data_IF_765143201622
#
_entry.id   IF_765143201622
#
_cell.length_a   1.000
_cell.length_b   1.000
_cell.length_c   1.000
_cell.angle_alpha   90.00
_cell.angle_beta   90.00
_cell.angle_gamma   90.00
#
_symmetry.space_group_name_H-M   'P 1'
#
loop_
_entity.id
_entity.type
_entity.pdbx_description
1 polymer ?
#
# COMPACT_ATOMS: atom_id res chain seq x y z
N UNK A 1 -13.36 12.48 -36.71
CA UNK A 1 -14.17 12.26 -35.44
C UNK A 1 -12.85 11.51 -34.47
N UNK A 2 -12.61 12.12 -33.07
CA UNK A 2 -11.86 11.82 -32.37
C UNK A 2 -12.90 11.01 -31.32
N UNK A 3 -12.20 9.36 -31.97
CA UNK A 3 -12.43 8.54 -30.86
C UNK A 3 -11.98 8.64 -29.52
N UNK A 4 -13.34 9.54 -29.05
CA UNK A 4 -12.56 9.38 -27.65
C UNK A 4 -12.97 7.84 -26.80
N UNK A 5 -11.18 7.53 -26.50
CA UNK A 5 -11.27 6.66 -25.59
C UNK A 5 -12.01 6.58 -24.09
N UNK A 6 -13.56 6.02 -24.39
CA UNK A 6 -14.90 5.71 -23.46
C UNK A 6 -13.62 4.72 -22.59
N UNK A 7 -12.58 4.69 -21.36
CA UNK A 7 -12.73 4.10 -20.72
C UNK A 7 -13.76 3.70 -19.96
N UNK A 8 -14.12 2.22 -19.89
CA UNK A 8 -15.21 1.84 -18.80
C UNK A 8 -15.37 2.18 -17.82
N UNK A 9 -16.23 3.57 -17.47
CA UNK A 9 -16.54 4.34 -16.55
C UNK A 9 -16.84 3.48 -15.19
N UNK A 10 -16.09 2.61 -14.45
CA UNK A 10 -16.66 1.79 -13.49
C UNK A 10 -17.94 2.36 -12.44
N UNK A 11 -18.80 1.87 -13.11
CA UNK A 11 -20.45 2.42 -12.68
C UNK A 11 -20.45 1.83 -11.53
N UNK A 12 -19.43 1.10 -10.88
CA UNK A 12 -19.87 0.57 -9.45
C UNK A 12 -19.89 1.67 -8.46
N UNK A 13 -20.69 1.91 -7.85
CA UNK A 13 -20.65 3.14 -6.73
C UNK A 13 -19.76 2.52 -5.45
N UNK A 14 -19.00 4.07 -5.41
CA UNK A 14 -18.23 3.99 -4.13
C UNK A 14 -19.07 3.20 -2.96
N UNK A 15 -18.08 2.27 -2.39
CA UNK A 15 -18.92 1.75 -0.91
C UNK A 15 -19.02 3.23 0.21
N UNK A 16 -20.27 3.09 0.46
CA UNK A 16 -20.73 3.76 1.83
C UNK A 16 -19.83 3.71 2.36
N UNK A 17 -18.62 4.33 2.73
CA UNK A 17 -17.47 4.37 3.51
C UNK A 17 -18.08 4.77 4.83
N UNK A 18 -19.39 5.70 5.41
CA UNK A 18 -20.36 6.13 6.15
C UNK A 18 -21.47 6.31 6.27
N UNK A 19 -22.28 4.90 5.62
CA UNK A 19 -23.39 4.76 5.69
C UNK A 19 -24.05 3.66 6.73
N UNK A 20 -24.19 3.71 7.33
CA UNK A 20 -25.03 2.75 8.53
C UNK A 20 -26.06 1.51 7.48
N UNK A 21 -25.51 0.56 8.02
CA UNK A 21 -26.95 -0.11 7.49
C UNK A 21 -27.75 -0.52 6.34
N UNK A 22 -29.03 0.68 6.62
CA UNK A 22 -29.46 1.10 5.69
C UNK A 22 -29.02 1.98 4.05
N UNK A 23 -27.95 2.32 4.26
CA UNK A 23 -27.41 2.51 2.77
C UNK A 23 -26.42 1.59 2.31
N UNK A 24 -26.37 1.03 2.73
CA UNK A 24 -25.74 -0.68 2.56
C UNK A 24 -26.35 -1.01 1.24
N UNK A 25 -28.21 -1.51 2.60
CA UNK A 25 -29.09 -2.13 1.63
C UNK A 25 -29.70 -1.50 0.62
N UNK A 26 -29.64 -0.06 0.97
CA UNK A 26 -30.20 0.97 -0.57
C UNK A 26 -29.08 0.70 -1.52
N UNK A 27 -28.18 0.14 -1.15
CA UNK A 27 -27.14 0.18 -2.94
C UNK A 27 -27.19 -0.84 -3.63
N UNK A 28 -27.14 -1.73 -2.53
CA UNK A 28 -27.71 -3.15 -2.85
C UNK A 28 -29.01 -3.46 -3.42
N UNK A 29 -29.66 -3.33 -3.26
CA UNK A 29 -31.24 -3.07 -3.66
C UNK A 29 -31.08 -2.21 -4.93
N UNK A 30 -30.44 -0.96 -5.22
CA UNK A 30 -30.22 -0.39 -6.64
C UNK A 30 -29.45 -1.36 -7.53
N UNK A 31 -28.45 -1.74 -7.28
CA UNK A 31 -27.44 -2.56 -8.05
C UNK A 31 -28.38 -4.23 -8.80
N UNK A 32 -29.39 -4.34 -8.03
CA UNK A 32 -30.11 -5.45 -8.00
C UNK A 32 -31.66 -5.14 -8.54
N UNK A 33 -31.77 -3.82 -8.91
CA UNK A 33 -32.26 -3.19 -9.84
C UNK A 33 -32.47 -3.19 -11.18
N UNK A 34 -30.66 -2.62 -11.14
CA UNK A 34 -30.14 -2.33 -12.45
C UNK A 34 -29.61 -4.05 -13.17
N UNK A 35 -29.04 -4.24 -12.81
CA UNK A 35 -28.61 -5.91 -13.42
C UNK A 35 -29.73 -7.55 -13.52
N UNK A 36 -31.06 -7.29 -11.92
CA UNK A 36 -32.26 -7.76 -12.20
C UNK A 36 -33.41 -7.32 -11.99
N UNK A 37 -34.24 -6.43 -12.72
CA UNK A 37 -35.17 -5.84 -13.02
C UNK A 37 -36.26 -7.10 -12.23
N UNK A 38 -37.35 -6.10 -11.42
CA UNK A 38 -38.38 -6.98 -10.65
C UNK A 38 -39.35 -8.10 -11.24
N UNK A 39 -39.30 -7.22 -12.62
CA UNK A 39 -40.62 -7.56 -13.68
C UNK A 39 -39.52 -8.60 -14.95
N UNK A 40 -38.63 -9.10 -14.76
CA UNK A 40 -37.79 -9.55 -15.43
C UNK A 40 -37.68 -10.99 -15.31
N UNK A 41 -37.31 -10.99 -13.87
CA UNK A 41 -37.12 -12.19 -13.54
C UNK A 41 -37.51 -13.06 -12.10
N UNK A 42 -37.67 -14.31 -11.58
CA UNK A 42 -38.21 -14.98 -10.86
C UNK A 42 -38.19 -14.17 -9.32
N UNK A 43 -38.95 -14.77 -8.70
CA UNK A 43 -38.50 -13.89 -7.03
C UNK A 43 -37.69 -14.70 -6.44
N UNK A 44 -37.24 -16.31 -6.75
CA UNK A 44 -36.27 -16.99 -6.56
C UNK A 44 -35.18 -16.79 -6.94
N UNK A 45 -35.03 -16.74 -7.99
CA UNK A 45 -33.84 -16.29 -8.85
C UNK A 45 -33.26 -14.51 -8.11
N UNK A 46 -34.11 -14.25 -7.91
CA UNK A 46 -33.51 -12.56 -7.84
C UNK A 46 -33.11 -12.66 -6.43
N UNK A 47 -33.49 -13.61 -5.33
CA UNK A 47 -33.10 -13.87 -4.13
C UNK A 47 -31.86 -14.28 -3.72
N UNK A 48 -31.61 -14.79 -4.72
CA UNK A 48 -30.17 -16.00 -5.34
C UNK A 48 -29.27 -15.16 -5.48
N UNK A 49 -29.84 -13.94 -6.74
CA UNK A 49 -28.47 -13.13 -6.54
C UNK A 49 -27.98 -12.17 -5.54
N UNK A 50 -29.67 -11.94 -4.79
CA UNK A 50 -29.44 -10.71 -3.51
C UNK A 50 -28.36 -11.56 -2.95
N UNK A 51 -28.55 -13.09 -2.25
CA UNK A 51 -27.63 -13.63 -1.63
C UNK A 51 -25.89 -13.70 -2.14
N UNK A 52 -25.54 -13.98 -3.36
CA UNK A 52 -24.42 -13.55 -4.29
C UNK A 52 -23.56 -12.49 -3.26
N UNK A 53 -24.50 -11.11 -4.44
CA UNK A 53 -23.91 -9.92 -4.16
C UNK A 53 -23.56 -9.98 -2.98
N UNK A 54 -24.34 -9.85 -1.30
CA UNK A 54 -24.50 -9.46 -0.12
C UNK A 54 -23.12 -10.43 0.69
N UNK A 55 -22.77 -11.85 -0.02
CA UNK A 55 -21.78 -12.31 0.17
C UNK A 55 -20.17 -12.02 -0.06
N UNK A 56 -20.75 -11.96 -1.64
CA UNK A 56 -19.48 -10.75 -2.19
C UNK A 56 -19.24 -9.62 -1.38
N UNK A 57 -19.72 -8.41 -1.12
CA UNK A 57 -19.45 -7.72 -0.28
C UNK A 57 -18.87 -7.45 0.96
N UNK A 58 -19.73 -8.99 1.96
CA UNK A 58 -19.04 -8.86 3.29
C UNK A 58 -17.58 -9.52 3.30
N UNK A 59 -17.51 -10.67 2.21
CA UNK A 59 -16.34 -10.70 1.95
C UNK A 59 -14.76 -10.10 1.63
N UNK A 60 -15.44 -9.31 0.62
CA UNK A 60 -14.26 -7.93 0.16
C UNK A 60 -14.33 -7.04 1.21
N UNK A 61 -15.64 -6.89 1.84
CA UNK A 61 -15.56 -6.10 2.96
C UNK A 61 -13.83 -6.26 4.09
N UNK A 62 -13.96 -7.40 3.87
CA UNK A 62 -12.36 -7.70 4.84
C UNK A 62 -11.00 -7.59 4.72
N UNK A 63 -11.35 -7.38 3.48
CA UNK A 63 -10.03 -6.87 2.71
C UNK A 63 -9.82 -5.14 3.01
N UNK A 64 -11.03 -4.85 2.18
CA UNK A 64 -11.24 -3.26 2.45
C UNK A 64 -12.21 -3.18 2.69
N UNK A 65 -12.50 -2.64 3.96
CA UNK A 65 -13.54 -2.14 5.10
C UNK A 65 -14.41 -0.92 4.32
N UNK A 66 -13.17 0.30 3.60
CA UNK A 66 -13.37 0.98 2.67
C UNK A 66 -12.99 0.79 1.58
N UNK A 67 -13.56 1.28 0.32
CA UNK A 67 -13.64 0.58 -0.96
C UNK A 67 -12.30 1.50 -1.46
N UNK A 68 -11.10 1.30 -2.05
CA UNK A 68 -10.39 1.80 -3.12
C UNK A 68 -10.62 2.36 -3.64
N UNK A 69 -10.32 4.23 -2.71
CA UNK A 69 -10.63 4.92 -4.13
C UNK A 69 -10.37 5.09 -5.40
N UNK A 70 -10.79 5.49 -6.17
CA UNK A 70 -10.46 5.41 -8.07
C UNK A 70 -8.99 6.16 -7.88
N UNK A 71 -8.79 7.05 -7.28
CA UNK A 71 -7.36 7.99 -7.07
C UNK A 71 -6.38 7.51 -5.84
N UNK A 72 -6.75 6.12 -5.16
CA UNK A 72 -5.90 5.59 -4.39
C UNK A 72 -5.10 6.21 -3.51
N UNK A 73 -5.83 7.54 -2.74
CA UNK A 73 -5.56 8.29 -2.28
C UNK A 73 -5.86 7.34 -0.53
N UNK A 74 -6.33 6.58 -0.67
CA UNK A 74 -6.61 5.90 0.95
C UNK A 74 -5.15 5.23 1.39
N UNK A 75 -4.72 4.36 0.14
CA UNK A 75 -3.43 3.91 0.47
C UNK A 75 -2.43 5.10 1.14
N UNK A 76 -2.54 6.47 0.65
CA UNK A 76 -1.42 6.87 1.44
C UNK A 76 -2.29 7.75 3.21
N UNK A 77 -3.05 7.38 3.51
CA UNK A 77 -3.88 7.69 4.62
C UNK A 77 -3.31 6.95 5.53
N UNK A 78 -2.94 5.58 5.53
CA UNK A 78 -2.88 4.66 6.58
C UNK A 78 -0.89 4.28 6.42
N UNK A 79 -0.28 4.42 5.23
CA UNK A 79 1.28 4.63 5.69
C UNK A 79 1.82 5.46 6.55
N UNK A 80 3.26 4.17 6.74
CA UNK A 80 3.84 4.56 7.95
C UNK A 80 4.52 6.18 7.68
N UNK A 81 4.55 6.48 8.83
CA UNK A 81 4.89 8.03 9.11
C UNK A 81 5.96 7.86 9.95
N UNK A 82 6.65 6.86 10.42
CA UNK A 82 7.72 6.81 11.89
C UNK A 82 7.71 5.47 11.10
N UNK A 83 9.11 5.43 11.75
CA UNK A 83 9.66 3.59 11.09
C UNK A 83 10.11 3.00 13.33
N UNK A 84 10.66 2.00 13.25
CA UNK A 84 10.65 1.48 14.63
C UNK A 84 12.03 1.66 15.21
N UNK A 85 12.76 1.71 14.24
CA UNK A 85 14.13 1.80 14.43
C UNK A 85 15.08 3.47 15.35
N UNK A 86 13.31 4.33 15.51
CA UNK A 86 14.03 5.65 15.48
C UNK A 86 14.51 5.61 16.89
N UNK A 87 14.78 5.13 17.61
CA UNK A 87 15.05 4.61 19.02
C UNK A 87 17.24 4.62 18.94
N UNK A 88 17.28 3.16 18.31
CA UNK A 88 18.24 3.04 17.60
C UNK A 88 18.99 3.81 16.93
N UNK A 89 18.39 4.47 15.88
CA UNK A 89 19.12 5.71 15.24
C UNK A 89 19.64 6.38 15.95
N UNK A 90 18.60 7.38 17.05
CA UNK A 90 18.77 8.40 18.23
C UNK A 90 19.69 7.94 19.52
N UNK A 91 19.72 6.47 19.20
CA UNK A 91 21.33 5.99 20.73
C UNK A 91 22.55 5.94 19.74
N UNK A 92 22.26 5.77 18.67
CA UNK A 92 23.49 5.62 17.97
C UNK A 92 24.36 7.18 17.72
N UNK A 93 23.62 8.02 17.42
CA UNK A 93 23.69 9.26 17.66
C UNK A 93 24.35 9.78 18.74
N UNK A 94 23.39 9.38 19.62
CA UNK A 94 24.08 9.95 21.13
C UNK A 94 25.59 9.48 21.62
N UNK A 95 25.55 8.10 21.43
CA UNK A 95 27.03 7.26 21.71
C UNK A 95 28.25 8.46 21.09
N UNK A 96 27.68 8.76 19.98
CA UNK A 96 28.83 9.52 18.83
C UNK A 96 29.17 11.11 19.07
N UNK A 97 27.89 11.68 19.83
CA UNK A 97 28.00 12.94 20.63
C UNK A 97 29.15 13.20 21.79
N UNK A 98 29.03 12.14 22.26
CA UNK A 98 30.29 11.82 23.61
C UNK A 98 31.55 11.96 23.28
N UNK A 99 31.58 11.07 21.65
CA UNK A 99 32.98 11.35 21.40
C UNK A 99 33.33 12.80 20.39
N UNK A 100 33.03 13.81 20.50
CA UNK A 100 33.15 15.22 20.18
C UNK A 100 32.99 15.59 18.52
N UNK A 101 32.60 14.83 17.62
CA UNK A 101 31.72 14.76 16.72
C UNK A 101 30.96 16.05 16.44
N UNK A 102 31.28 16.79 15.35
CA UNK A 102 30.40 18.12 15.05
C UNK A 102 28.86 18.10 15.08
N UNK A 103 28.27 18.85 15.10
CA UNK A 103 26.80 19.10 15.65
C UNK A 103 26.13 18.85 14.22
N UNK A 104 26.35 19.63 12.86
CA UNK A 104 25.84 19.47 11.86
C UNK A 104 26.16 18.15 10.91
N UNK A 105 27.20 18.32 11.42
CA UNK A 105 27.69 16.43 10.52
C UNK A 105 27.45 15.41 10.85
N UNK A 106 26.64 15.03 12.22
CA UNK A 106 25.66 13.86 12.66
C UNK A 106 24.47 13.78 12.28
N UNK A 107 23.77 15.18 12.47
CA UNK A 107 22.59 15.82 11.89
C UNK A 107 22.26 15.15 10.67
N UNK A 108 23.51 14.84 9.56
CA UNK A 108 23.03 14.23 7.88
C UNK A 108 23.15 13.06 8.61
N UNK A 109 24.03 12.60 9.04
CA UNK A 109 23.66 10.97 9.19
C UNK A 109 22.80 10.23 9.48
N UNK A 110 22.06 11.23 10.95
CA UNK A 110 20.65 10.80 11.46
C UNK A 110 19.88 10.90 10.00
N UNK A 111 19.36 11.93 9.46
CA UNK A 111 18.58 12.24 8.69
C UNK A 111 18.46 11.25 7.70
N UNK A 112 19.47 11.21 7.04
CA UNK A 112 20.05 10.23 6.08
C UNK A 112 19.41 8.72 6.59
N UNK A 113 19.50 8.09 8.09
CA UNK A 113 19.23 6.78 8.44
C UNK A 113 17.72 7.11 8.80
N UNK A 114 17.09 7.86 9.59
CA UNK A 114 15.65 8.25 9.33
C UNK A 114 14.87 8.21 8.23
N UNK A 115 15.06 8.61 6.86
CA UNK A 115 14.97 8.55 5.85
C UNK A 115 14.67 7.35 5.82
N UNK A 116 15.97 6.62 5.24
CA UNK A 116 16.08 5.40 4.73
C UNK A 116 15.21 3.96 6.00
N UNK A 117 15.02 4.20 7.26
CA UNK A 117 13.98 2.81 7.64
C UNK A 117 13.02 3.58 7.50
N UNK A 118 12.47 4.88 7.13
CA UNK A 118 11.20 5.51 7.02
C UNK A 118 10.29 4.17 5.49
N UNK A 119 11.80 4.72 4.55
CA UNK A 119 11.19 4.38 3.46
C UNK A 119 11.64 2.86 3.23
N UNK A 120 11.97 1.94 4.30
CA UNK A 120 11.82 0.74 4.57
C UNK A 120 10.32 0.47 5.04
N UNK A 121 10.03 0.91 6.13
CA UNK A 121 8.80 0.42 6.66
C UNK A 121 7.39 1.08 5.41
N UNK A 122 7.97 2.17 4.63
CA UNK A 122 6.35 2.54 3.93
C UNK A 122 6.67 1.54 2.36
N UNK A 123 7.91 1.22 2.27
CA UNK A 123 8.08 -0.28 1.45
C UNK A 123 7.22 -1.75 1.49
N UNK A 124 7.44 -2.00 2.58
CA UNK A 124 6.82 -3.02 3.28
C UNK A 124 5.26 -3.09 3.27
N UNK A 125 4.91 -2.03 4.03
CA UNK A 125 3.18 -1.40 3.79
C UNK A 125 2.78 -1.47 2.41
N UNK A 126 3.33 -0.97 1.28
CA UNK A 126 2.72 -1.19 -0.04
C UNK A 126 2.64 -2.24 -0.63
N UNK A 127 4.34 -3.00 -0.11
CA UNK A 127 3.95 -4.03 -0.30
C UNK A 127 2.89 -5.53 -0.15
N UNK A 128 2.31 -5.09 0.95
CA UNK A 128 1.51 -5.76 1.95
C UNK A 128 0.03 -5.40 1.14
N UNK A 129 -0.36 -4.13 0.68
CA UNK A 129 -1.36 -3.71 -0.26
C UNK A 129 -1.40 -4.14 -1.33
N UNK A 130 -0.32 -4.66 -2.15
CA UNK A 130 -0.22 -4.83 -3.43
C UNK A 130 -0.64 -6.41 -3.24
N UNK A 131 0.24 -7.52 -2.59
CA UNK A 131 -0.40 -8.93 -1.99
C UNK A 131 -1.75 -9.22 -1.94
N UNK A 132 -2.12 -8.04 -1.19
CA UNK A 132 -4.03 -8.33 -0.64
C UNK A 132 -4.89 -8.34 -1.97
N UNK A 133 -4.26 -6.88 -2.93
CA UNK A 133 -4.92 -6.66 -3.79
C UNK A 133 -4.72 -7.69 -5.04
N UNK A 134 -3.73 -8.34 -5.29
CA UNK A 134 -3.79 -9.42 -6.36
C UNK A 134 -4.48 -10.93 -5.56
N UNK A 135 -4.69 -10.84 -4.51
CA UNK A 135 -5.37 -12.27 -4.05
C UNK A 135 -6.51 -11.62 -3.61
N UNK A 136 -7.10 -10.31 -3.99
CA UNK A 136 -8.50 -10.21 -4.26
C UNK A 136 -8.79 -10.54 -5.91
N UNK A 137 -8.07 -10.13 -6.69
CA UNK A 137 -8.40 -9.72 -7.78
C UNK A 137 -8.60 -11.77 -8.65
N UNK A 138 -7.59 -12.28 -7.73
CA UNK A 138 -7.62 -13.87 -8.18
C UNK A 138 -8.47 -14.66 -7.32
N UNK A 139 -9.28 -13.87 -6.17
CA UNK A 139 -10.72 -14.67 -5.47
C UNK A 139 -11.55 -14.05 -7.04
N UNK A 140 -11.90 -12.91 -6.85
CA UNK A 140 -13.00 -12.51 -7.82
C UNK A 140 -13.29 -13.17 -9.22
N UNK A 141 -11.40 -13.71 -9.58
CA UNK A 141 -11.49 -14.13 -10.79
C UNK A 141 -11.99 -15.98 -10.65
N UNK A 142 -11.91 -16.23 -10.16
CA UNK A 142 -12.13 -17.73 -9.31
C UNK A 142 -13.56 -17.75 -8.74
N UNK A 143 -14.27 -16.89 -8.52
CA UNK A 143 -15.53 -16.65 -8.15
C UNK A 143 -16.86 -16.74 -8.57
N UNK A 144 -17.98 -17.70 -8.45
CA UNK A 144 -19.36 -17.48 -9.09
C UNK A 144 -19.91 -16.20 -9.18
N UNK A 145 -19.51 -15.28 -8.34
CA UNK A 145 -20.07 -13.98 -8.98
C UNK A 145 -19.56 -12.91 -10.08
N UNK A 146 -18.12 -13.41 -10.48
CA UNK A 146 -18.32 -12.87 -12.01
C UNK A 146 -19.39 -13.22 -13.12
N UNK A 147 -20.04 -14.70 -12.52
CA UNK A 147 -20.69 -15.00 -13.88
C UNK A 147 -22.35 -14.20 -13.80
N UNK A 148 -22.50 -14.17 -12.61
CA UNK A 148 -23.37 -12.88 -12.29
C UNK A 148 -23.78 -11.57 -12.43
N UNK A 149 -22.92 -11.32 -12.25
CA UNK A 149 -22.30 -9.74 -12.13
C UNK A 149 -21.02 -9.56 -13.05
N UNK A 150 -20.99 -10.01 -13.80
CA UNK A 150 -19.61 -9.85 -15.01
C UNK A 150 -19.03 -8.08 -14.87
N UNK A 151 -19.85 -7.30 -15.25
CA UNK A 151 -19.84 -5.88 -14.99
C UNK A 151 -19.25 -5.43 -13.57
N UNK A 152 -19.80 -5.55 -12.78
CA UNK A 152 -19.10 -5.05 -11.18
C UNK A 152 -17.84 -6.24 -11.06
N UNK A 153 -17.36 -7.43 -11.75
CA UNK A 153 -16.30 -8.24 -11.02
C UNK A 153 -15.44 -7.47 -11.99
N UNK A 154 -15.38 -6.92 -13.28
CA UNK A 154 -14.66 -6.13 -14.43
C UNK A 154 -14.29 -5.05 -13.83
N UNK A 155 -15.20 -4.18 -13.12
CA UNK A 155 -15.11 -3.35 -12.52
C UNK A 155 -14.07 -2.97 -11.18
N UNK A 156 -14.47 -3.90 -10.31
CA UNK A 156 -13.37 -4.31 -9.09
C UNK A 156 -12.26 -4.39 -9.91
N UNK A 157 -11.99 -5.51 -10.88
CA UNK A 157 -10.49 -5.81 -10.65
C UNK A 157 -9.97 -4.83 -11.76
N UNK A 158 -10.37 -3.69 -12.62
CA UNK A 158 -9.79 -3.21 -12.72
C UNK A 158 -8.83 -1.88 -11.83
N UNK A 159 -9.80 -1.62 -10.80
CA UNK A 159 -9.56 -0.72 -9.49
C UNK A 159 -8.94 -1.34 -8.75
N UNK A 160 -8.83 -2.82 -8.63
CA UNK A 160 -7.57 -3.57 -7.59
C UNK A 160 -6.07 -3.45 -8.62
N UNK A 161 -6.57 -3.37 -10.25
CA UNK A 161 -5.22 -3.57 -10.94
C UNK A 161 -4.45 -1.96 -11.18
N UNK A 162 -5.15 -0.69 -10.94
CA UNK A 162 -4.95 0.39 -10.44
C UNK A 162 -3.98 0.78 -9.12
N UNK A 163 -4.65 -0.62 -8.22
CA UNK A 163 -3.81 -0.34 -6.61
C UNK A 163 -2.30 -0.66 -6.81
N UNK A 164 -2.43 -1.98 -7.58
CA UNK A 164 -0.90 -2.66 -7.46
C UNK A 164 -0.32 -2.02 -8.38
N UNK A 165 -0.92 -1.38 -9.87
CA UNK A 165 0.49 -0.77 -10.56
C UNK A 165 0.66 0.77 -9.56
N UNK A 166 0.11 1.37 -8.97
CA UNK A 166 0.53 2.45 -8.23
C UNK A 166 1.31 1.89 -7.38
N UNK A 167 1.11 0.85 -6.70
CA UNK A 167 1.95 0.16 -5.43
C UNK A 167 3.22 0.11 -6.05
N UNK A 168 2.95 -0.66 -7.18
CA UNK A 168 4.59 -0.85 -8.04
C UNK A 168 5.51 0.39 -8.34
N UNK A 169 4.93 1.44 -8.87
CA UNK A 169 5.10 2.50 -9.22
C UNK A 169 5.97 3.30 -7.72
N UNK A 170 5.34 3.12 -6.85
CA UNK A 170 5.28 4.06 -5.63
C UNK A 170 6.73 3.21 -5.10
N UNK A 171 6.67 2.05 -4.74
CA UNK A 171 7.91 0.78 -4.25
C UNK A 171 9.31 1.10 -5.14
N UNK A 172 9.04 1.33 -6.44
CA UNK A 172 10.30 1.95 -7.65
C UNK A 172 11.01 3.28 -6.88
N UNK A 173 10.04 3.95 -6.67
CA UNK A 173 10.31 5.39 -6.38
C UNK A 173 11.10 5.57 -4.88
N UNK A 174 10.46 4.28 -4.00
CA UNK A 174 10.75 4.55 -3.03
C UNK A 174 12.45 3.99 -2.62
N UNK A 175 12.41 2.58 -3.35
CA UNK A 175 13.76 2.02 -3.31
C UNK A 175 14.80 3.41 -3.80
N UNK A 176 14.88 4.13 -5.17
CA UNK A 176 15.26 5.43 -5.36
C UNK A 176 15.93 6.21 -4.30
N UNK A 177 14.54 6.38 -3.73
CA UNK A 177 15.37 6.90 -2.66
C UNK A 177 15.79 6.78 -1.17
N UNK A 178 15.55 5.25 -0.82
CA UNK A 178 16.49 4.40 -0.57
C UNK A 178 18.15 4.36 -1.01
N UNK A 179 18.34 3.67 -1.89
CA UNK A 179 19.47 4.47 -2.47
C UNK A 179 20.06 5.19 -2.82
N UNK A 180 19.65 6.60 -2.71
CA UNK A 180 20.10 7.86 -2.44
C UNK A 180 20.43 8.35 -1.29
N UNK A 181 19.53 7.65 0.07
CA UNK A 181 19.56 7.77 1.18
C UNK A 181 21.34 6.83 1.88
N UNK A 182 21.71 5.89 1.01
CA UNK A 182 22.72 5.08 1.26
C UNK A 182 23.72 5.69 0.69
N UNK A 183 23.68 6.19 -0.45
CA UNK A 183 25.01 6.82 -1.11
C UNK A 183 25.54 7.70 -0.42
N UNK A 184 24.52 8.69 0.14
CA UNK A 184 24.71 9.92 0.92
C UNK A 184 25.29 9.31 2.45
N UNK A 185 25.18 8.34 2.88
CA UNK A 185 26.16 7.54 3.64
C UNK A 185 27.01 7.49 3.79
N UNK A 186 27.59 6.61 2.01
CA UNK A 186 28.79 6.74 1.43
C UNK A 186 29.68 7.34 1.55
N UNK A 187 29.39 8.62 0.87
CA UNK A 187 30.12 9.93 0.05
C UNK A 187 30.37 10.52 1.69
N UNK A 188 29.18 10.22 2.82
CA UNK A 188 29.92 10.54 3.91
C UNK A 188 31.19 9.66 5.01
N UNK A 189 30.96 8.61 4.14
CA UNK A 189 32.31 7.74 4.38
C UNK A 189 33.68 8.05 3.80
N UNK A 190 33.63 8.62 2.56
CA UNK A 190 34.65 8.96 1.86
C UNK A 190 35.23 10.18 1.84
N UNK A 191 34.55 11.00 2.83
CA UNK A 191 34.91 12.25 2.43
C UNK A 191 35.51 12.32 4.04
N UNK A 192 36.64 12.00 3.72
CA UNK A 192 38.10 12.00 4.40
C UNK A 192 37.92 13.29 6.11
N UNK A 193 37.53 12.80 7.49
CA UNK A 193 38.27 13.46 8.60
C UNK A 193 38.44 12.16 9.61
N UNK A 194 38.96 11.59 10.17
CA UNK A 194 39.23 10.54 11.29
C UNK A 194 37.74 10.16 12.19
N UNK A 195 37.26 11.41 12.40
CA UNK A 195 36.21 11.12 13.24
C UNK A 195 34.51 10.83 12.04
N UNK A 196 35.09 11.52 11.20
CA UNK A 196 33.84 11.02 10.33
C UNK A 196 33.44 9.86 9.41
N UNK A 197 34.98 9.50 9.42
CA UNK A 197 34.53 7.75 8.48
C UNK A 197 34.54 7.14 9.56
N UNK A 198 34.69 7.22 11.38
CA UNK A 198 34.21 6.40 11.90
C UNK A 198 32.53 6.63 12.25
N UNK A 199 32.02 7.56 11.77
CA UNK A 199 30.49 7.65 11.82
C UNK A 199 29.97 7.41 11.19
N UNK A 200 30.58 7.15 9.61
CA UNK A 200 29.90 6.67 8.59
C UNK A 200 29.91 5.41 8.00
N UNK A 201 31.18 5.06 8.99
CA UNK A 201 31.32 3.33 8.87
C UNK A 201 30.20 2.90 9.79
N UNK A 202 29.70 3.45 10.87
CA UNK A 202 29.01 2.51 11.65
C UNK A 202 27.30 2.83 11.02
N UNK A 203 27.30 4.10 10.59
CA UNK A 203 25.87 3.95 9.44
C UNK A 203 25.86 2.77 8.57
N UNK A 204 26.78 2.67 8.32
CA UNK A 204 27.12 1.53 7.31
C UNK A 204 26.81 0.75 7.56
N UNK A 205 27.34 0.01 8.85
CA UNK A 205 26.86 -0.81 9.97
C UNK A 205 25.75 -1.74 9.90
N UNK A 206 25.15 -0.28 10.30
CA UNK A 206 23.52 -0.17 10.66
C UNK A 206 22.36 -0.32 9.36
N UNK A 207 23.03 -0.04 8.48
CA UNK A 207 22.26 -0.48 7.13
C UNK A 207 22.46 -2.14 6.53
N UNK A 208 23.99 -2.62 6.90
CA UNK A 208 24.33 -3.48 6.59
C UNK A 208 23.65 -4.60 7.24
N UNK A 209 23.06 -4.25 8.80
CA UNK A 209 22.77 -5.48 9.78
C UNK A 209 21.50 -5.96 9.34
N UNK A 210 20.55 -5.51 8.89
CA UNK A 210 19.56 -6.66 8.39
C UNK A 210 19.78 -8.11 7.43
N UNK A 211 20.73 -7.32 6.49
CA UNK A 211 21.52 -8.54 5.48
C UNK A 211 22.03 -9.01 6.52
N UNK A 212 23.27 -8.95 7.59
CA UNK A 212 24.08 -9.45 8.11
C UNK A 212 23.03 -10.84 8.80
N UNK A 213 22.22 -10.57 9.43
CA UNK A 213 21.07 -11.10 9.76
C UNK A 213 20.22 -11.93 9.76
N UNK A 214 20.49 -12.21 8.05
CA UNK A 214 19.16 -12.61 6.89
C UNK A 214 20.88 -14.17 6.70
N UNK A 215 22.12 -13.68 6.83
CA UNK A 215 23.04 -13.91 6.19
C UNK A 215 22.95 -15.74 8.35
N UNK A 216 22.71 -15.16 9.46
CA UNK A 216 23.06 -15.88 10.95
C UNK A 216 21.88 -16.76 10.76
N UNK A 217 20.25 -16.95 10.20
CA UNK A 217 19.95 -18.00 10.14
C UNK A 217 19.93 -19.29 9.15
N UNK A 218 20.93 -20.04 9.81
CA UNK A 218 21.09 -21.63 10.07
C UNK A 218 20.35 -21.95 11.09
#
# INVERSE_FOLDING_TARGET
MEEQDKQPVCLYPDWPEAGGWLARRKKREELLEHYYPKRQYEKEARREMSAVLSEFEEKFRRWYPALPDPGHSALHQSKPRRHSRGEDVREAVRLYRAKNIGYGKLSRIHDALDLYYLMEAQSAYYKQEIDKAAQAQKWIGEDHFSGFFPDVAECMQERLKGLVRSGFDTLLELQERQREAEQTVQRLVEGNGALWARAAELASDILMYPVRQMGKKK
#
